data_IF_328116091848
#
_entry.id   IF_328116091848
#
_cell.length_a   1.000
_cell.length_b   1.000
_cell.length_c   1.000
_cell.angle_alpha   90.00
_cell.angle_beta   90.00
_cell.angle_gamma   90.00
#
_symmetry.space_group_name_H-M   'P 1'
#
loop_
_entity.id
_entity.type
_entity.pdbx_description
1 polymer ?
#
# COMPACT_ATOMS: atom_id res chain seq x y z
N UNK A 1 6.86 15.07 -0.03
CA UNK A 1 5.26 15.13 0.54
C UNK A 1 5.87 14.88 1.92
N UNK A 2 5.31 15.45 2.92
CA UNK A 2 6.02 15.13 4.06
C UNK A 2 4.89 14.21 4.91
N UNK A 3 5.35 13.59 5.53
CA UNK A 3 4.37 11.87 6.15
C UNK A 3 4.82 12.08 7.87
N UNK A 4 3.78 12.06 8.48
CA UNK A 4 3.99 12.24 9.66
C UNK A 4 4.10 10.46 10.28
N UNK A 5 5.33 9.95 10.60
CA UNK A 5 5.50 8.72 11.05
C UNK A 5 5.61 8.04 12.93
N UNK A 6 5.11 7.28 13.15
CA UNK A 6 4.58 6.88 14.30
C UNK A 6 5.58 6.02 15.10
N UNK A 7 6.44 6.07 16.24
CA UNK A 7 7.28 5.64 16.75
C UNK A 7 7.21 3.95 16.90
N UNK A 8 5.59 3.97 17.30
CA UNK A 8 5.05 2.24 17.26
C UNK A 8 4.88 1.57 15.65
N UNK A 9 5.40 2.37 14.49
CA UNK A 9 5.65 1.67 13.20
C UNK A 9 7.28 0.96 12.92
N UNK A 10 7.58 1.21 14.08
CA UNK A 10 9.16 0.58 14.36
C UNK A 10 9.46 0.15 15.38
N UNK A 11 7.79 -0.42 16.27
CA UNK A 11 8.42 -1.04 17.18
C UNK A 11 8.72 -0.82 18.59
N UNK A 12 8.53 1.15 18.48
CA UNK A 12 9.08 1.96 19.66
C UNK A 12 8.22 2.27 20.75
N UNK A 13 8.16 2.14 21.89
CA UNK A 13 7.50 2.83 23.04
C UNK A 13 7.89 3.71 23.71
N UNK A 14 7.81 4.78 22.65
CA UNK A 14 8.22 6.03 23.07
C UNK A 14 7.14 7.32 22.72
N UNK A 15 5.94 6.65 22.17
CA UNK A 15 5.01 7.62 21.68
C UNK A 15 5.08 8.85 20.96
N UNK A 16 5.94 8.74 20.42
CA UNK A 16 6.69 10.25 19.38
C UNK A 16 6.12 10.05 18.04
N UNK A 17 5.35 11.16 17.47
CA UNK A 17 5.04 11.35 16.01
C UNK A 17 6.09 12.37 15.49
N UNK A 18 6.66 11.77 14.25
CA UNK A 18 7.84 12.51 13.78
C UNK A 18 7.60 12.97 12.35
N UNK A 19 7.89 13.92 11.72
CA UNK A 19 7.39 14.37 10.06
C UNK A 19 8.47 14.09 9.37
N UNK A 20 8.50 13.24 8.25
CA UNK A 20 9.30 12.55 7.43
C UNK A 20 9.05 13.47 6.22
N UNK A 21 9.97 14.11 5.27
CA UNK A 21 9.79 14.49 4.29
C UNK A 21 10.66 13.86 3.22
N UNK A 22 10.04 13.14 2.26
CA UNK A 22 10.34 12.79 0.87
C UNK A 22 10.00 13.92 -0.47
N UNK A 23 11.41 13.47 -1.50
CA UNK A 23 11.17 13.83 -2.52
C UNK A 23 10.82 12.93 -3.71
N UNK A 24 10.06 13.33 -4.65
CA UNK A 24 10.06 12.72 -5.78
C UNK A 24 10.23 13.86 -7.01
N UNK A 25 10.47 12.93 -8.20
CA UNK A 25 10.84 13.66 -9.44
C UNK A 25 10.07 12.76 -10.81
N UNK A 26 8.94 13.75 -11.45
CA UNK A 26 8.39 12.69 -12.90
C UNK A 26 9.73 13.13 -13.91
N UNK A 27 10.13 12.16 -14.42
CA UNK A 27 11.10 12.60 -15.46
C UNK A 27 10.33 12.29 -16.74
N UNK A 28 9.35 11.64 -16.65
CA UNK A 28 8.40 11.31 -18.18
C UNK A 28 7.11 11.47 -17.33
N UNK A 29 6.12 12.20 -17.98
CA UNK A 29 4.23 11.78 -17.50
C UNK A 29 4.20 10.23 -18.36
N UNK A 30 3.39 9.28 -17.57
CA UNK A 30 2.77 8.78 -18.07
C UNK A 30 1.34 9.64 -18.86
N UNK A 31 0.46 8.13 -19.70
CA UNK A 31 -0.76 9.38 -19.90
C UNK A 31 -2.08 8.45 -19.59
N UNK A 32 -2.00 7.53 -18.52
CA UNK A 32 -2.78 6.73 -17.70
C UNK A 32 -3.16 7.53 -16.83
N UNK A 33 -4.15 7.13 -15.56
CA UNK A 33 -4.48 7.34 -14.47
C UNK A 33 -3.28 7.43 -13.54
N UNK A 34 -3.25 7.98 -12.36
CA UNK A 34 -2.47 7.92 -10.92
C UNK A 34 -3.19 7.10 -10.18
N UNK A 35 -2.24 5.65 -10.02
CA UNK A 35 -3.09 4.87 -8.78
C UNK A 35 -2.47 5.18 -7.45
N UNK A 36 -3.63 5.06 -7.08
CA UNK A 36 -3.81 5.31 -5.30
C UNK A 36 -2.94 4.48 -4.68
N UNK A 37 -2.46 4.87 -3.03
CA UNK A 37 -1.43 4.38 -2.19
C UNK A 37 -1.74 2.54 -1.92
N UNK A 38 -3.02 2.10 -2.44
CA UNK A 38 -3.71 1.04 -2.20
C UNK A 38 -3.51 0.10 -3.35
N UNK A 39 -3.41 0.90 -4.39
CA UNK A 39 -3.62 0.18 -5.93
C UNK A 39 -2.33 -1.12 -5.71
N UNK A 40 -2.66 -2.39 -6.68
CA UNK A 40 -2.06 -3.04 -6.92
C UNK A 40 -1.54 -2.14 -8.27
N UNK A 41 -0.15 -2.31 -8.53
CA UNK A 41 0.50 -1.43 -9.44
C UNK A 41 1.83 -1.98 -10.39
N UNK A 42 1.65 -2.11 -11.62
CA UNK A 42 2.68 -2.59 -12.47
C UNK A 42 3.51 -1.88 -12.71
N UNK A 43 4.88 -2.13 -11.67
CA UNK A 43 6.11 -1.55 -11.77
C UNK A 43 7.69 -2.24 -12.35
N UNK A 44 8.50 -1.58 -12.55
CA UNK A 44 10.01 -1.96 -12.76
C UNK A 44 10.47 -0.97 -12.09
N UNK A 45 11.79 -1.09 -11.46
CA UNK A 45 12.22 -0.40 -10.29
C UNK A 45 13.65 -0.62 -10.10
N UNK A 46 14.84 0.34 -9.83
CA UNK A 46 16.01 -0.16 -9.48
C UNK A 46 16.28 0.53 -8.22
N UNK A 47 16.14 0.41 -7.23
CA UNK A 47 16.87 0.34 -5.86
C UNK A 47 18.25 0.84 -5.20
N UNK A 48 18.76 2.39 -5.06
CA UNK A 48 20.01 2.25 -4.74
C UNK A 48 20.51 2.81 -3.45
N UNK A 49 21.49 3.09 -2.71
CA UNK A 49 21.77 4.06 -1.99
C UNK A 49 22.34 5.28 -2.30
N UNK A 50 22.42 6.25 -1.37
CA UNK A 50 22.72 7.58 -1.85
C UNK A 50 24.81 7.64 -2.75
N UNK A 51 25.55 6.38 -2.25
CA UNK A 51 26.24 6.39 -2.79
C UNK A 51 26.06 5.39 -4.06
N UNK A 52 25.37 5.67 -4.90
CA UNK A 52 25.31 4.79 -5.89
C UNK A 52 25.26 3.11 -5.78
N UNK A 53 25.12 2.66 -5.18
CA UNK A 53 25.08 1.06 -4.73
C UNK A 53 23.58 0.52 -5.00
N UNK A 54 23.88 -0.41 -6.11
CA UNK A 54 22.67 -0.91 -6.10
C UNK A 54 21.84 -1.72 -5.50
N UNK A 55 21.12 -2.08 -4.82
CA UNK A 55 20.75 -3.45 -3.65
C UNK A 55 19.31 -4.10 -4.18
N UNK A 56 19.10 -3.79 -5.36
CA UNK A 56 17.62 -4.61 -5.47
C UNK A 56 17.24 -3.98 -6.52
N UNK A 57 16.52 -4.39 -7.70
CA UNK A 57 15.71 -4.28 -8.67
C UNK A 57 15.12 -5.37 -9.64
N UNK A 58 14.04 -5.29 -9.99
CA UNK A 58 13.40 -5.67 -11.17
C UNK A 58 13.96 -5.70 -12.74
N UNK A 59 14.17 -7.26 -13.12
CA UNK A 59 14.50 -7.14 -15.10
C UNK A 59 13.45 -6.68 -15.43
N UNK A 60 12.01 -6.65 -15.37
CA UNK A 60 11.16 -6.43 -16.36
C UNK A 60 9.76 -5.77 -14.85
N UNK A 61 8.50 -5.90 -16.07
CA UNK A 61 7.87 -5.50 -15.07
C UNK A 61 7.15 -6.18 -14.32
N UNK A 62 6.28 -6.03 -12.98
CA UNK A 62 5.75 -6.77 -11.66
C UNK A 62 5.09 -6.20 -11.30
N UNK A 63 3.84 -6.75 -10.62
CA UNK A 63 2.68 -6.46 -10.31
C UNK A 63 3.19 -6.17 -8.91
N UNK A 64 3.25 -5.24 -7.67
CA UNK A 64 3.39 -4.85 -6.60
C UNK A 64 1.72 -4.32 -6.18
N UNK A 65 1.53 -5.00 -4.64
CA UNK A 65 0.54 -4.15 -3.79
C UNK A 65 1.04 -3.60 -2.90
N UNK A 66 0.86 -2.05 -3.16
CA UNK A 66 1.85 -1.01 -2.73
C UNK A 66 1.67 -0.91 -0.92
N UNK A 67 0.79 -1.56 -0.21
CA UNK A 67 0.99 -1.32 0.80
C UNK A 67 1.79 -2.13 1.57
N UNK A 68 2.14 -3.58 0.90
CA UNK A 68 3.21 -4.43 1.19
C UNK A 68 4.28 -4.18 1.26
N UNK A 69 4.80 -2.82 0.42
CA UNK A 69 6.18 -2.58 0.05
C UNK A 69 6.37 -1.16 1.25
N UNK A 70 7.46 -0.30 0.94
CA UNK A 70 7.44 0.98 1.75
C UNK A 70 6.73 2.21 1.39
N UNK A 71 6.53 2.45 2.88
CA UNK A 71 5.29 3.63 2.92
C UNK A 71 5.55 4.37 1.93
N UNK A 72 6.90 5.14 1.86
CA UNK A 72 7.29 6.20 0.96
C UNK A 72 7.18 5.93 -0.62
N UNK A 73 7.69 4.69 -0.82
CA UNK A 73 7.55 4.41 -2.06
C UNK A 73 6.24 3.98 -2.78
N UNK A 74 5.37 3.77 -1.85
CA UNK A 74 3.64 3.83 -2.23
C UNK A 74 3.29 5.38 -2.69
N UNK A 75 3.70 6.44 -1.64
CA UNK A 75 3.52 7.21 -1.34
C UNK A 75 3.97 8.29 -3.58
N UNK A 76 4.72 7.92 -3.29
CA UNK A 76 5.82 8.39 -4.66
C UNK A 76 5.11 7.75 -6.01
N UNK A 77 4.96 6.24 -5.67
CA UNK A 77 4.54 5.58 -7.37
C UNK A 77 2.89 6.27 -7.28
N UNK A 78 2.03 6.57 -6.15
CA UNK A 78 0.74 7.48 -6.23
C UNK A 78 0.75 8.78 -6.32
N UNK A 79 1.93 9.25 -7.25
CA UNK A 79 2.33 10.70 -7.19
C UNK A 79 2.70 10.66 -9.14
N UNK A 80 2.37 9.72 -9.76
CA UNK A 80 2.78 9.20 -10.87
C UNK A 80 2.35 8.56 -11.82
N UNK A 81 1.68 9.58 -12.97
CA UNK A 81 0.93 8.67 -14.08
C UNK A 81 1.26 7.49 -14.54
N UNK A 82 0.42 6.51 -14.65
CA UNK A 82 0.46 5.69 -15.50
C UNK A 82 0.94 5.07 -17.00
N UNK A 83 1.08 3.98 -17.53
CA UNK A 83 1.21 4.20 -19.07
C UNK A 83 0.01 3.30 -19.29
N UNK A 84 -0.23 3.00 -20.68
CA UNK A 84 -1.82 2.43 -21.27
C UNK A 84 -1.85 1.76 -22.05
N UNK A 85 -0.50 0.96 -22.88
CA UNK A 85 -0.96 -0.24 -23.07
C UNK A 85 0.22 -1.48 -23.51
N UNK A 86 -0.05 -2.21 -23.51
CA UNK A 86 0.63 -3.54 -23.50
C UNK A 86 1.66 -3.81 -24.91
N UNK A 87 2.48 -4.06 -25.44
CA UNK A 87 2.84 -4.26 -26.65
C UNK A 87 3.93 -5.71 -25.96
N UNK A 88 3.45 -6.64 -26.69
CA UNK A 88 4.27 -8.08 -27.38
C UNK A 88 5.11 -8.10 -28.26
N UNK A 89 5.94 -8.20 -27.60
CA UNK A 89 7.82 -8.24 -28.86
C UNK A 89 7.73 -9.55 -29.77
N UNK A 90 7.86 -9.60 -30.75
CA UNK A 90 8.17 -10.87 -31.32
C UNK A 90 9.19 -12.15 -30.82
N UNK A 91 10.15 -11.91 -29.28
CA UNK A 91 10.40 -12.72 -28.47
C UNK A 91 9.89 -13.27 -27.79
N UNK A 92 8.55 -12.65 -27.38
CA UNK A 92 7.63 -13.16 -26.25
C UNK A 92 8.28 -12.28 -24.96
N UNK A 93 8.66 -11.57 -24.93
CA UNK A 93 8.88 -10.01 -24.12
C UNK A 93 7.85 -8.98 -24.10
N UNK A 94 7.62 -8.32 -23.30
CA UNK A 94 6.15 -7.51 -23.18
C UNK A 94 6.83 -6.35 -22.01
N UNK A 95 6.54 -5.20 -23.30
CA UNK A 95 6.95 -3.78 -22.97
C UNK A 95 5.34 -2.61 -22.70
N UNK A 96 5.43 -1.41 -21.59
CA UNK A 96 4.39 -1.02 -21.23
C UNK A 96 4.61 0.35 -22.29
N UNK A 97 3.75 0.53 -22.60
CA UNK A 97 3.65 2.22 -23.61
C UNK A 97 2.94 3.20 -22.61
N UNK A 98 3.99 3.97 -23.24
CA UNK A 98 4.15 5.45 -22.54
C UNK A 98 3.59 5.27 -20.72
N UNK A 99 4.53 4.80 -20.49
CA UNK A 99 5.12 4.62 -18.79
C UNK A 99 5.10 5.33 -18.23
N UNK A 100 4.80 6.13 -17.20
CA UNK A 100 5.46 7.00 -16.18
C UNK A 100 6.87 6.21 -15.72
N UNK A 101 7.86 7.74 -16.34
CA UNK A 101 9.33 7.77 -15.36
C UNK A 101 9.69 8.52 -14.47
N UNK A 102 9.85 8.17 -12.88
CA UNK A 102 10.21 9.11 -11.95
C UNK A 102 11.58 8.33 -11.28
N UNK A 103 12.00 9.29 -9.98
CA UNK A 103 12.56 8.37 -9.34
C UNK A 103 12.05 9.30 -7.78
N UNK A 104 12.25 8.63 -6.58
CA UNK A 104 12.33 8.94 -5.11
C UNK A 104 13.30 8.60 -4.60
N UNK A 105 13.08 9.89 -3.26
CA UNK A 105 14.58 10.09 -2.69
C UNK A 105 13.87 9.57 -1.12
N UNK A 106 14.06 8.31 -0.63
CA UNK A 106 13.26 8.24 0.39
C UNK A 106 14.35 8.43 1.82
N UNK A 107 13.89 9.53 3.32
CA UNK A 107 14.59 8.90 4.04
C UNK A 107 14.50 7.71 4.72
N UNK A 108 15.14 7.10 5.61
CA UNK A 108 14.95 6.06 6.22
C UNK A 108 13.47 5.82 7.09
N UNK A 109 13.24 6.84 8.22
CA UNK A 109 11.80 6.26 8.38
C UNK A 109 10.45 6.38 7.21
N UNK A 110 10.96 6.22 5.88
CA UNK A 110 10.00 6.52 5.13
C UNK A 110 10.15 5.07 4.04
N UNK A 111 11.62 4.29 4.48
CA UNK A 111 11.71 3.08 4.18
C UNK A 111 12.39 2.20 5.51
N UNK A 112 13.02 1.58 4.96
CA UNK A 112 13.82 0.58 6.26
C UNK A 112 13.94 1.03 7.67
N UNK A 113 14.60 2.01 7.92
CA UNK A 113 14.57 2.78 9.16
C UNK A 113 16.11 1.78 9.76
N UNK A 114 15.36 1.00 10.89
CA UNK A 114 16.21 0.30 11.40
C UNK A 114 16.09 -1.32 11.19
N UNK A 115 15.23 -1.62 10.48
CA UNK A 115 15.51 -3.11 9.96
C UNK A 115 16.80 -3.53 9.17
N UNK A 116 16.75 -4.86 9.21
CA UNK A 116 18.34 -5.53 8.55
C UNK A 116 17.70 -6.29 7.75
N UNK A 117 18.32 -5.37 6.15
CA UNK A 117 18.26 -5.74 4.87
C UNK A 117 19.50 -5.59 4.88
N UNK A 118 19.86 -7.00 3.71
CA UNK A 118 20.85 -7.50 3.03
C UNK A 118 21.32 -6.18 2.09
N UNK A 119 22.61 -5.75 1.89
CA UNK A 119 23.09 -4.93 1.00
C UNK A 119 22.52 -3.36 1.26
N UNK A 120 21.80 -3.09 2.56
CA UNK A 120 21.40 -1.97 2.89
C UNK A 120 21.72 -1.37 4.60
N UNK A 121 22.59 -1.10 4.61
CA UNK A 121 23.03 -0.65 6.36
C UNK A 121 21.52 0.56 6.54
N UNK A 122 21.58 -0.42 8.34
CA UNK A 122 20.68 0.60 8.88
C UNK A 122 20.60 2.16 8.69
N UNK A 123 19.44 2.90 8.92
CA UNK A 123 18.81 4.09 9.10
C UNK A 123 19.68 4.79 7.76
N UNK A 124 19.75 3.82 6.55
CA UNK A 124 20.10 4.55 5.00
C UNK A 124 18.90 5.15 4.13
N UNK A 125 18.59 6.36 4.07
CA UNK A 125 17.89 6.74 2.77
C UNK A 125 18.03 6.07 1.64
N UNK A 126 17.30 6.11 0.65
CA UNK A 126 17.14 5.14 -0.53
C UNK A 126 16.48 6.33 -1.59
N UNK A 127 17.32 5.61 -2.95
CA UNK A 127 16.46 6.21 -3.89
C UNK A 127 16.48 5.20 -4.77
N UNK A 128 14.84 5.40 -5.26
CA UNK A 128 14.33 4.38 -6.24
C UNK A 128 14.36 5.17 -7.99
N UNK A 129 14.80 4.34 -8.76
CA UNK A 129 13.97 4.76 -9.89
C UNK A 129 13.07 4.21 -10.50
N UNK A 130 11.78 4.43 -10.82
CA UNK A 130 10.58 3.73 -11.14
C UNK A 130 10.26 4.04 -12.32
N UNK A 131 9.79 2.81 -13.34
CA UNK A 131 9.04 3.24 -14.50
C UNK A 131 7.38 2.39 -14.19
N UNK A 132 6.25 3.39 -14.30
CA UNK A 132 5.01 2.70 -13.64
C UNK A 132 4.21 2.75 -14.53
N UNK A 133 3.74 1.11 -15.36
CA UNK A 133 2.87 0.79 -16.11
C UNK A 133 1.71 0.50 -16.37
N UNK A 134 1.05 0.07 -15.59
CA UNK A 134 -0.63 -0.29 -15.14
C UNK A 134 -0.96 0.23 -13.83
N UNK A 135 -2.18 -0.08 -13.26
CA UNK A 135 -2.67 -0.68 -12.45
C UNK A 135 -4.06 -1.53 -11.97
N UNK A 136 -4.11 -1.93 -11.24
CA UNK A 136 -5.71 -2.11 -10.71
C UNK A 136 -6.37 -1.24 -9.96
N UNK A 137 -7.65 -0.57 -10.60
CA UNK A 137 -7.77 0.63 -10.27
C UNK A 137 -9.13 -0.12 -8.89
N UNK A 138 -8.93 0.41 -7.43
CA UNK A 138 -9.72 0.09 -6.76
C UNK A 138 -9.63 -1.34 -6.35
N UNK A 139 -8.09 -1.72 -5.91
CA UNK A 139 -7.73 -2.94 -5.33
C UNK A 139 -8.28 -3.22 -4.26
N UNK A 140 -9.26 -4.41 -4.06
CA UNK A 140 -9.74 -5.56 -3.18
C UNK A 140 -8.26 -6.82 -2.89
N UNK A 141 -7.73 -6.49 -1.96
CA UNK A 141 -6.23 -7.50 -1.64
C UNK A 141 -6.71 -8.62 -1.60
N UNK A 142 -7.65 -9.07 -0.96
CA UNK A 142 -8.25 -10.40 0.26
C UNK A 142 -9.33 -10.61 -0.85
N UNK A 143 -9.96 -9.70 -1.13
CA UNK A 143 -11.68 -10.28 -1.95
C UNK A 143 -12.51 -10.34 -1.38
N UNK A 144 -12.64 -9.25 -0.29
CA UNK A 144 -13.76 -9.19 0.42
C UNK A 144 -14.76 -8.04 0.24
N UNK A 145 -14.72 -6.99 -0.52
CA UNK A 145 -15.27 -7.06 -1.40
C UNK A 145 -15.46 -4.82 -1.16
N UNK A 146 -14.46 -4.52 0.04
CA UNK A 146 -13.74 -3.25 0.63
C UNK A 146 -12.69 -3.06 -0.65
N UNK A 147 -12.47 -1.76 -0.96
CA UNK A 147 -11.23 -1.23 -1.83
C UNK A 147 -10.37 -1.14 -1.07
N UNK A 148 -8.89 -1.58 -0.98
CA UNK A 148 -8.36 -1.36 -0.28
C UNK A 148 -8.31 0.17 0.70
N UNK A 149 -8.07 0.97 -0.52
CA UNK A 149 -7.87 2.46 -0.01
C UNK A 149 -8.51 2.89 0.98
N UNK A 150 -9.96 2.16 0.96
CA UNK A 150 -11.29 2.28 2.22
C UNK A 150 -10.94 2.15 3.51
N UNK A 151 -10.10 1.08 3.58
CA UNK A 151 -9.94 0.49 4.74
C UNK A 151 -8.47 1.33 5.57
N UNK A 152 -8.18 1.88 4.88
CA UNK A 152 -7.61 3.25 5.93
C UNK A 152 -8.75 4.26 6.60
N UNK A 153 -8.69 3.60 7.79
CA UNK A 153 -9.27 4.09 8.57
C UNK A 153 -9.74 5.23 9.06
N UNK A 154 -8.28 5.76 9.41
CA UNK A 154 -7.84 6.71 9.98
C UNK A 154 -7.38 8.27 9.00
N UNK A 155 -7.00 7.57 7.94
CA UNK A 155 -6.68 8.19 6.62
C UNK A 155 -5.43 8.45 6.65
N UNK A 156 -4.61 8.22 7.41
CA UNK A 156 -3.17 8.34 7.31
C UNK A 156 -2.11 7.46 6.05
N UNK A 157 -3.15 6.96 5.41
CA UNK A 157 -2.34 6.33 4.63
C UNK A 157 -1.29 5.15 4.69
N UNK A 158 -1.62 4.59 5.89
CA UNK A 158 -0.59 2.98 6.27
C UNK A 158 -1.54 1.89 6.46
N UNK A 159 -2.29 2.15 5.53
CA UNK A 159 -3.27 0.46 5.62
C UNK A 159 -2.73 -0.43 6.99
N UNK A 160 -1.46 -0.75 6.71
CA UNK A 160 -0.84 -2.14 7.82
C UNK A 160 -1.10 -1.79 9.47
N UNK A 161 -1.58 -0.34 9.82
CA UNK A 161 -2.05 -0.43 11.20
C UNK A 161 -3.40 -0.36 11.61
N UNK A 162 -4.22 -0.18 10.34
CA UNK A 162 -5.75 -0.32 10.66
C UNK A 162 -5.96 -1.70 10.74
N UNK A 163 -5.84 -2.18 11.96
CA UNK A 163 -6.57 -3.73 12.09
C UNK A 163 -7.25 -3.80 13.22
N UNK A 164 -8.97 -4.02 13.40
CA UNK A 164 -10.19 -3.89 14.11
C UNK A 164 -10.31 -4.59 15.10
N UNK A 165 -9.57 -5.91 14.86
CA UNK A 165 -9.37 -7.07 15.60
C UNK A 165 -8.28 -7.89 16.32
N UNK A 166 -6.93 -6.51 16.40
CA UNK A 166 -5.86 -6.95 16.39
C UNK A 166 -5.71 -7.32 18.18
N UNK A 167 -6.72 -7.10 19.03
CA UNK A 167 -6.27 -7.19 20.38
C UNK A 167 -6.79 -8.65 21.18
N UNK A 168 -7.99 -8.98 20.11
CA UNK A 168 -8.06 -10.67 20.30
C UNK A 168 -7.33 -11.71 19.07
N UNK A 169 -6.81 -11.21 18.17
CA UNK A 169 -5.78 -12.06 17.36
C UNK A 169 -4.41 -12.27 18.05
N UNK A 170 -4.07 -11.32 19.06
CA UNK A 170 -3.24 -11.17 19.97
C UNK A 170 -3.59 -12.12 21.20
N UNK A 171 -4.90 -11.97 21.44
CA UNK A 171 -4.54 -12.66 23.01
C UNK A 171 -5.35 -14.79 22.06
N UNK A 172 -5.93 -14.78 20.80
CA UNK A 172 -5.67 -16.16 20.48
C UNK A 172 -4.72 -16.58 19.94
N UNK A 173 -3.73 -15.57 19.88
CA UNK A 173 -2.48 -16.37 19.66
C UNK A 173 -2.58 -16.59 17.73
N UNK A 174 -3.71 -15.97 16.99
CA UNK A 174 -3.59 -15.66 15.45
C UNK A 174 -3.03 -14.80 15.04
N UNK A 175 -2.62 -14.92 13.41
CA UNK A 175 -1.76 -13.80 12.86
C UNK A 175 -2.52 -12.42 12.74
N UNK A 176 -1.92 -11.74 13.46
CA UNK A 176 -2.34 -9.95 13.29
C UNK A 176 -2.22 -9.85 11.48
N UNK A 177 -3.71 -9.48 11.20
CA UNK A 177 -4.30 -9.16 9.61
C UNK A 177 -4.67 -7.93 9.45
N UNK A 178 -4.40 -6.75 8.86
CA UNK A 178 -4.61 -5.57 8.80
C UNK A 178 -5.70 -5.71 7.96
N UNK A 179 -7.10 -5.15 8.46
CA UNK A 179 -8.18 -5.37 7.85
C UNK A 179 -8.19 -5.35 6.10
N UNK A 180 -7.12 -5.00 5.03
CA UNK A 180 -7.50 -4.86 4.09
C UNK A 180 -6.26 -6.19 3.11
N UNK A 181 -6.38 -7.47 4.31
CA UNK A 181 -5.64 -7.95 3.94
C UNK A 181 -6.57 -9.46 4.81
N UNK A 182 -7.69 -9.06 5.48
CA UNK A 182 -8.21 -10.26 6.38
C UNK A 182 -9.82 -9.93 6.02
N UNK A 183 -10.02 -11.20 5.43
CA UNK A 183 -11.54 -11.51 4.94
C UNK A 183 -12.85 -11.00 5.55
N UNK A 184 -12.41 -11.13 7.07
CA UNK A 184 -13.37 -11.06 8.09
C UNK A 184 -12.63 -10.20 9.55
N UNK A 185 -12.77 -8.41 9.32
CA UNK A 185 -12.33 -7.53 9.70
C UNK A 185 -12.37 -7.51 10.94
N UNK A 186 -13.51 -7.63 11.34
CA UNK A 186 -13.58 -7.65 12.82
C UNK A 186 -13.47 -9.19 13.82
N UNK A 187 -13.72 -10.30 12.87
CA UNK A 187 -13.17 -11.90 13.53
C UNK A 187 -14.60 -12.18 14.16
N UNK A 188 -16.10 -11.86 13.75
CA UNK A 188 -17.04 -12.27 14.76
C UNK A 188 -18.04 -13.67 14.08
N UNK A 189 -16.98 -13.95 12.91
CA UNK A 189 -17.08 -14.97 11.87
C UNK A 189 -18.12 -15.12 10.57
N UNK A 190 -18.95 -13.90 10.92
CA UNK A 190 -19.14 -13.82 9.46
C UNK A 190 -18.33 -12.72 8.50
N UNK A 191 -18.03 -13.28 7.16
CA UNK A 191 -17.15 -12.65 5.99
C UNK A 191 -17.78 -11.07 6.14
N UNK A 192 -16.55 -10.11 6.37
CA UNK A 192 -16.98 -8.60 5.41
C UNK A 192 -18.12 -8.72 4.75
N UNK A 193 -17.57 -9.54 3.49
CA UNK A 193 -18.48 -9.30 2.54
C UNK A 193 -20.00 -10.04 2.41
N UNK A 194 -20.48 -10.81 3.64
CA UNK A 194 -21.77 -10.68 3.85
C UNK A 194 -22.81 -9.33 4.69
N UNK A 195 -21.54 -8.92 4.89
CA UNK A 195 -21.79 -7.58 5.90
C UNK A 195 -22.17 -6.09 5.06
N UNK A 196 -21.59 -5.99 4.13
CA UNK A 196 -21.83 -4.87 3.21
C UNK A 196 -22.57 -5.25 2.17
N UNK A 197 -23.37 -3.84 1.93
CA UNK A 197 -24.15 -3.96 0.22
C UNK A 197 -23.67 -3.62 -0.66
N UNK A 198 -23.60 -4.14 -1.82
CA UNK A 198 -22.97 -3.96 -3.37
C UNK A 198 -24.06 -3.28 -4.12
N UNK A 199 -24.11 -2.12 -4.03
CA UNK A 199 -25.57 -2.41 -5.60
C UNK A 199 -24.88 -2.16 -6.71
N UNK A 200 -26.43 -2.37 -7.96
CA UNK A 200 -26.34 -2.97 -9.12
C UNK A 200 -24.79 -2.07 -9.89
N UNK A 201 -24.66 -0.81 -9.41
CA UNK A 201 -23.92 0.04 -10.11
C UNK A 201 -22.00 0.07 -9.37
N UNK A 202 -22.05 -0.61 -8.59
CA UNK A 202 -21.07 -1.01 -7.44
C UNK A 202 -20.59 -0.32 -6.63
N UNK A 203 -21.84 0.80 -6.46
CA UNK A 203 -21.51 1.32 -5.03
C UNK A 203 -21.63 0.73 -3.82
N UNK A 204 -20.90 0.91 -2.56
CA UNK A 204 -20.95 0.18 -1.17
C UNK A 204 -21.64 1.19 -0.04
N UNK A 205 -22.30 0.12 0.34
CA UNK A 205 -23.13 0.66 1.41
C UNK A 205 -22.51 -0.25 2.64
N UNK A 206 -22.39 0.42 4.26
CA UNK A 206 -21.53 -0.07 4.85
C UNK A 206 -23.19 0.33 6.37
N UNK A 207 -23.75 -1.20 6.49
CA UNK A 207 -24.90 -1.06 7.64
C UNK A 207 -24.46 -0.72 8.82
N UNK A 208 -25.09 -0.64 9.58
CA UNK A 208 -24.90 -0.44 11.14
C UNK A 208 -26.18 -0.83 11.82
N UNK A 209 -26.12 -2.09 11.79
CA UNK A 209 -27.50 -2.69 13.11
C UNK A 209 -27.57 -2.36 14.03
N UNK A 210 -26.46 -2.33 14.75
CA UNK A 210 -27.58 -1.83 16.65
C UNK A 210 -27.49 -0.44 16.70
N UNK A 211 -26.88 0.34 15.66
CA UNK A 211 -26.78 2.33 15.73
C UNK A 211 -25.84 2.47 16.46
N UNK A 212 -24.54 1.87 16.89
CA UNK A 212 -23.50 2.21 17.50
C UNK A 212 -22.68 3.58 17.11
N UNK A 213 -22.40 3.64 15.42
CA UNK A 213 -21.94 4.04 14.30
C UNK A 213 -20.70 2.93 14.08
N UNK A 214 -20.26 2.24 14.51
CA UNK A 214 -18.81 1.57 13.87
C UNK A 214 -19.96 0.17 13.00
N UNK A 215 -19.73 0.38 11.53
CA UNK A 215 -20.15 -0.06 10.65
C UNK A 215 -19.93 -1.97 10.98
N UNK A 216 -20.77 -2.61 10.40
CA UNK A 216 -21.06 -4.14 11.07
C UNK A 216 -19.73 -4.90 10.89
N UNK A 217 -18.95 -4.44 9.57
CA UNK A 217 -18.01 -5.40 9.32
C UNK A 217 -16.92 -5.13 9.93
N UNK A 218 -16.60 -4.14 10.71
CA UNK A 218 -15.65 -3.60 11.95
C UNK A 218 -16.52 -3.54 13.30
N UNK A 219 -17.81 -4.39 13.63
CA UNK A 219 -18.40 -4.67 14.43
C UNK A 219 -18.45 -5.57 15.14
N UNK A 220 -17.57 -6.13 15.71
CA UNK A 220 -17.84 -7.58 16.60
C UNK A 220 -19.07 -7.93 17.49
N UNK A 221 -19.92 -6.97 17.78
CA UNK A 221 -20.72 -6.96 18.84
C UNK A 221 -22.22 -6.88 18.30
N UNK A 222 -22.11 -6.46 17.32
CA UNK A 222 -23.75 -6.08 16.32
C UNK A 222 -24.81 -6.82 16.50
N UNK A 223 -25.25 -7.22 17.69
CA UNK A 223 -26.89 -7.61 18.26
C UNK A 223 -27.42 -6.95 18.49
#
# INVERSE_FOLDING_TARGET
LTIPVSSESFNLDSDETVDHTMYYLVARDGVGDIPTIADSTLVRYEGTLLNGALFDATASHTWQYLPFFLRGYGRAISSIRTGDGIVTNPDGTTEITNAGIGAMFLPSGLAYFNASVPGVPQYSPLIFTVEVGLYVEDTDYDNDGIPSLLEDLDGDGDLTNDNTDREQERATGSLALANHVDPDDDQDGTPTRDEIIIDDQGNISFPDGDGDGIPDYLDRDNS
#
